data_IF_884650103238
#
_entry.id   IF_884650103238
#
_cell.length_a   1.000
_cell.length_b   1.000
_cell.length_c   1.000
_cell.angle_alpha   90.00
_cell.angle_beta   90.00
_cell.angle_gamma   90.00
#
_symmetry.space_group_name_H-M   'P 1'
#
loop_
_entity.id
_entity.type
_entity.pdbx_description
1 polymer ?
#
# COMPACT_ATOMS: atom_id res chain seq x y z
N UNK A 1 -6.60 -8.87 1.16
CA UNK A 1 -6.68 -8.16 -0.18
C UNK A 1 -5.37 -9.99 -0.57
N UNK A 2 -5.44 -9.75 -2.48
CA UNK A 2 -4.56 -10.20 -3.02
C UNK A 2 -3.20 -10.13 -2.93
N UNK A 3 -2.40 -10.71 -3.16
CA UNK A 3 -0.90 -10.33 -2.95
C UNK A 3 -0.48 -9.42 -3.47
N UNK A 4 -1.09 -9.37 -4.59
CA UNK A 4 -0.19 -8.44 -5.86
C UNK A 4 -0.96 -7.10 -5.22
N UNK A 5 -1.98 -6.94 -4.91
CA UNK A 5 -2.47 -5.81 -4.22
C UNK A 5 -1.86 -5.15 -2.61
N UNK A 6 -1.28 -6.89 -2.45
CA UNK A 6 -0.50 -6.13 -0.77
C UNK A 6 0.76 -5.19 -1.13
N UNK A 7 1.12 -6.44 -2.41
CA UNK A 7 2.88 -5.95 -2.67
C UNK A 7 2.59 -4.14 -2.97
N UNK A 8 1.58 -3.94 -3.69
CA UNK A 8 1.21 -2.40 -4.27
C UNK A 8 1.41 -1.48 -2.57
N UNK A 9 0.42 -1.73 -1.94
CA UNK A 9 0.09 -1.33 -0.68
C UNK A 9 1.35 -0.59 0.11
N UNK A 10 2.41 -2.01 0.21
CA UNK A 10 3.33 -1.85 1.13
C UNK A 10 4.05 -0.88 0.07
N UNK A 11 4.51 -0.62 -0.70
CA UNK A 11 5.51 0.18 -1.46
C UNK A 11 4.88 1.00 -1.36
N UNK A 12 3.48 1.53 -1.51
CA UNK A 12 2.67 2.76 -1.22
C UNK A 12 3.34 3.02 -0.07
N UNK A 13 2.58 2.86 1.12
CA UNK A 13 3.59 3.04 2.34
C UNK A 13 4.82 3.35 2.63
N UNK A 14 5.87 2.60 1.56
CA UNK A 14 7.40 3.08 2.16
C UNK A 14 7.35 4.55 1.25
N UNK A 15 6.48 5.08 0.58
CA UNK A 15 6.79 6.60 0.04
C UNK A 15 6.77 6.37 -1.67
N UNK A 16 6.68 5.36 -2.24
CA UNK A 16 6.93 4.80 -3.32
C UNK A 16 5.78 5.69 -4.29
N UNK A 17 6.19 6.12 -5.19
CA UNK A 17 5.07 6.63 -6.35
C UNK A 17 4.76 5.75 -7.23
N UNK A 18 3.62 6.13 -7.44
CA UNK A 18 2.65 4.66 -8.21
C UNK A 18 3.53 4.18 -9.60
N UNK A 19 3.99 5.31 -10.12
CA UNK A 19 5.52 5.17 -11.34
C UNK A 19 6.37 4.18 -10.99
N UNK A 20 6.95 4.40 -9.50
CA UNK A 20 7.97 3.54 -8.78
C UNK A 20 7.23 1.99 -8.86
N UNK A 21 6.34 2.20 -7.97
CA UNK A 21 6.06 0.81 -7.74
C UNK A 21 5.46 -0.27 -9.43
N UNK A 22 4.89 1.05 -10.55
CA UNK A 22 4.75 0.03 -11.38
C UNK A 22 5.71 -0.58 -12.27
N UNK A 23 7.33 0.23 -11.98
CA UNK A 23 8.25 -0.42 -12.84
C UNK A 23 9.21 -1.43 -11.61
N UNK A 24 8.63 -1.26 -10.19
CA UNK A 24 9.17 -2.37 -9.58
C UNK A 24 8.68 -3.35 -9.70
N UNK A 25 7.16 -3.76 -9.78
CA UNK A 25 6.55 -4.81 -9.99
C UNK A 25 6.15 -5.25 -11.69
N UNK A 26 7.04 -4.18 -12.50
CA UNK A 26 6.65 -4.26 -14.01
C UNK A 26 5.34 -4.49 -14.16
N UNK A 27 4.44 -3.49 -13.27
CA UNK A 27 2.98 -3.10 -14.14
C UNK A 27 2.42 -1.95 -14.69
N UNK A 28 1.68 -1.97 -15.54
CA UNK A 28 1.14 -0.26 -15.71
C UNK A 28 0.68 0.57 -14.67
N UNK A 29 0.86 1.86 -14.61
CA UNK A 29 0.19 2.83 -13.40
C UNK A 29 -1.04 3.03 -13.48
N UNK A 30 -1.88 2.64 -14.69
CA UNK A 30 -3.38 2.28 -14.58
C UNK A 30 -3.34 1.12 -13.18
N UNK A 31 -2.83 -0.16 -13.82
CA UNK A 31 -3.11 -1.48 -12.67
C UNK A 31 -3.03 -0.75 -11.14
N UNK A 32 -1.41 0.12 -11.20
CA UNK A 32 -1.36 -0.06 -9.68
C UNK A 32 -2.52 0.86 -9.06
N UNK A 33 -2.96 2.02 -9.66
CA UNK A 33 -4.05 2.91 -9.67
C UNK A 33 -5.66 1.86 -9.12
N UNK A 34 -5.60 1.00 -10.06
CA UNK A 34 -6.44 -0.01 -9.51
C UNK A 34 -6.16 -0.82 -8.80
N UNK A 35 -5.41 -1.25 -7.94
CA UNK A 35 -4.89 -1.88 -6.84
C UNK A 35 -5.06 -1.27 -5.75
N UNK A 36 -4.84 0.05 -5.84
CA UNK A 36 -4.91 1.24 -4.52
C UNK A 36 -6.20 1.36 -4.69
N UNK A 37 -6.57 1.55 -5.35
CA UNK A 37 -8.64 1.89 -5.34
C UNK A 37 -8.96 0.55 -4.56
N UNK A 38 -9.17 -0.53 -4.54
CA UNK A 38 -9.33 -1.74 -4.27
C UNK A 38 -8.71 -1.71 -2.35
N UNK A 39 -7.51 -1.59 -2.64
CA UNK A 39 -7.20 -1.44 -1.17
C UNK A 39 -7.82 -0.52 -0.43
N UNK A 40 -7.81 0.66 -0.60
CA UNK A 40 -8.58 1.33 0.11
C UNK A 40 -9.60 1.49 0.47
N UNK A 41 -10.86 0.59 -0.40
CA UNK A 41 -12.14 0.79 -0.41
C UNK A 41 -11.88 -0.66 0.55
N UNK A 42 -11.33 -1.71 0.55
CA UNK A 42 -10.98 -2.51 1.59
C UNK A 42 -10.34 -2.28 3.04
N UNK A 43 -9.63 -1.51 3.07
CA UNK A 43 -9.29 -1.07 4.28
C UNK A 43 -10.06 0.02 4.96
N UNK A 44 -11.21 1.06 3.91
CA UNK A 44 -11.93 1.61 4.14
C UNK A 44 -11.00 3.49 4.54
N UNK A 45 -10.73 3.48 3.66
CA UNK A 45 -9.70 4.78 3.78
C UNK A 45 -9.80 5.39 2.75
N UNK A 46 -9.14 6.66 2.76
CA UNK A 46 -9.73 7.43 1.52
C UNK A 46 -8.01 8.22 1.03
N UNK A 47 -6.84 7.91 2.24
CA UNK A 47 -5.75 8.87 1.69
C UNK A 47 -4.63 7.57 2.13
N UNK A 48 -3.28 8.26 1.56
CA UNK A 48 -2.26 7.23 1.17
C UNK A 48 -2.02 7.89 3.04
N UNK A 49 -2.15 8.54 3.52
CA UNK A 49 -1.75 8.78 4.96
C UNK A 49 -1.71 8.18 5.79
N UNK A 50 -3.55 7.51 5.56
CA UNK A 50 -3.95 7.08 6.52
C UNK A 50 -3.65 5.33 6.07
N UNK A 51 -3.19 5.26 5.02
CA UNK A 51 -2.87 4.08 4.67
C UNK A 51 -1.58 3.29 5.19
N UNK A 52 -1.11 4.19 5.64
CA UNK A 52 0.49 4.21 6.21
C UNK A 52 0.07 3.88 7.89
N UNK A 53 -0.81 4.31 7.87
CA UNK A 53 -1.07 4.20 9.43
C UNK A 53 -2.19 2.89 10.27
N UNK A 54 -2.66 2.11 8.80
CA UNK A 54 -3.19 1.08 9.11
C UNK A 54 -2.14 0.00 8.74
N UNK A 55 -0.81 0.37 7.88
CA UNK A 55 -0.43 -0.75 7.94
C UNK A 55 1.01 -1.10 8.55
N UNK A 56 1.01 -0.42 9.16
CA UNK A 56 2.56 0.05 10.10
C UNK A 56 2.41 -0.76 11.71
N UNK A 57 1.62 -1.07 12.39
CA UNK A 57 1.58 -1.37 13.22
C UNK A 57 2.54 -2.56 14.12
N UNK A 58 3.14 -3.61 13.30
CA UNK A 58 3.65 -3.91 14.14
C UNK A 58 4.39 -3.86 14.61
N UNK A 59 5.46 -2.90 14.35
CA UNK A 59 6.52 -2.28 14.85
C UNK A 59 6.04 -1.27 15.91
N UNK A 60 5.24 -0.77 16.01
CA UNK A 60 4.48 -0.65 16.94
C UNK A 60 4.58 -1.23 18.28
N UNK A 61 4.46 -1.99 17.78
CA UNK A 61 3.57 -2.41 19.10
C UNK A 61 5.21 -3.10 19.85
N UNK A 62 5.99 -3.98 19.17
CA UNK A 62 6.49 -4.03 19.44
C UNK A 62 7.59 -4.10 20.82
N UNK A 63 7.79 -3.59 20.38
CA UNK A 63 8.61 -2.41 21.98
C UNK A 63 7.95 -3.27 22.67
N UNK A 64 7.77 -2.89 23.31
CA UNK A 64 7.51 -3.26 24.13
C UNK A 64 7.53 -4.21 24.94
N UNK A 65 8.24 -4.24 24.82
CA UNK A 65 8.30 -4.62 25.65
C UNK A 65 8.82 -4.70 25.81
#
# INVERSE_FOLDING_TARGET
>A
MTPSELRVVRLACEGRSNRQIAQELYLSIKTVEGHLARAYRKLDITTRAELKRVLKPEKTRVPTL
#
